data_IF_544013354693
#
_entry.id   IF_544013354693
#
_cell.length_a   1.000
_cell.length_b   1.000
_cell.length_c   1.000
_cell.angle_alpha   90.00
_cell.angle_beta   90.00
_cell.angle_gamma   90.00
#
_symmetry.space_group_name_H-M   'P 1'
#
loop_
_entity.id
_entity.type
_entity.pdbx_description
1 polymer ?
#
# COMPACT_ATOMS: atom_id res chain seq x y z
N UNK A 1 -12.64 9.45 8.88
CA UNK A 1 -12.06 8.99 7.77
C UNK A 1 -11.09 8.62 6.83
N UNK A 2 -11.04 10.35 6.30
CA UNK A 2 -10.05 10.28 5.68
C UNK A 2 -8.97 10.66 6.60
N UNK A 3 -8.55 11.25 7.51
CA UNK A 3 -7.41 11.06 8.48
C UNK A 3 -6.99 10.04 8.40
N UNK A 4 -7.51 8.66 8.16
CA UNK A 4 -7.04 7.29 8.82
C UNK A 4 -6.69 6.63 7.43
N UNK A 5 -7.39 7.16 6.18
CA UNK A 5 -6.20 7.07 4.94
C UNK A 5 -5.31 7.53 4.67
N UNK A 6 -5.08 9.17 4.88
CA UNK A 6 -3.82 10.11 4.88
C UNK A 6 -2.62 9.31 5.98
N UNK A 7 -3.48 8.60 7.27
CA UNK A 7 -2.29 8.39 7.84
C UNK A 7 -1.96 6.88 7.67
N UNK A 8 -2.54 6.23 6.86
CA UNK A 8 -3.01 4.26 6.61
C UNK A 8 -1.74 4.70 5.32
N UNK A 9 -2.11 5.69 4.65
CA UNK A 9 -1.17 5.66 3.19
C UNK A 9 0.75 6.17 3.52
N UNK A 10 0.40 6.91 4.83
CA UNK A 10 2.03 6.74 5.06
C UNK A 10 2.57 5.30 5.61
N UNK A 11 2.04 4.49 6.41
CA UNK A 11 2.42 3.55 7.49
C UNK A 11 2.62 2.94 6.25
N UNK A 12 1.89 2.91 4.85
CA UNK A 12 1.86 2.04 3.99
C UNK A 12 3.47 2.60 3.07
N UNK A 13 3.85 3.36 2.69
CA UNK A 13 4.87 4.33 2.34
C UNK A 13 5.61 3.78 2.98
N UNK A 14 5.98 3.92 4.12
CA UNK A 14 7.14 3.83 4.56
C UNK A 14 7.31 2.72 5.03
N UNK A 15 6.49 1.33 5.12
CA UNK A 15 6.91 -0.15 5.06
C UNK A 15 7.52 -0.76 3.55
N UNK A 16 7.21 0.34 2.26
CA UNK A 16 7.32 -0.21 1.28
C UNK A 16 9.26 0.35 0.89
N UNK A 17 9.18 1.45 1.87
CA UNK A 17 10.57 2.42 1.32
C UNK A 17 11.38 1.49 2.37
N UNK A 18 10.90 1.18 3.23
CA UNK A 18 12.22 0.46 4.44
C UNK A 18 12.14 -1.29 3.67
N UNK A 19 11.15 -1.87 3.42
CA UNK A 19 10.96 -3.65 2.89
C UNK A 19 11.24 -3.54 1.78
N UNK A 20 10.81 -2.93 0.65
CA UNK A 20 10.96 -3.28 -1.01
C UNK A 20 9.51 -3.49 -1.16
N UNK A 21 9.50 -4.23 -2.53
CA UNK A 21 8.43 -4.58 -3.07
C UNK A 21 7.42 -5.70 -2.06
N UNK A 22 6.50 -5.38 -1.95
CA UNK A 22 5.27 -6.68 -0.77
C UNK A 22 4.10 -7.24 -1.50
N UNK A 23 3.50 -7.72 -1.49
CA UNK A 23 2.31 -8.60 -1.94
C UNK A 23 1.25 -7.79 -0.94
N UNK A 24 0.43 -7.75 -1.40
CA UNK A 24 -0.88 -7.32 -0.39
C UNK A 24 -1.53 -8.07 0.85
N UNK A 25 -1.32 -9.32 0.55
CA UNK A 25 -1.74 -10.29 1.76
C UNK A 25 -0.41 -9.85 3.20
N UNK A 26 0.77 -9.66 2.87
CA UNK A 26 1.81 -9.47 3.79
C UNK A 26 1.90 -8.07 3.97
N UNK A 27 1.19 -7.11 3.49
CA UNK A 27 1.69 -5.65 3.52
C UNK A 27 0.30 -5.47 4.66
N UNK A 28 -0.90 -6.29 4.34
CA UNK A 28 -2.23 -6.00 5.58
C UNK A 28 -1.32 -6.90 7.06
N UNK A 29 -0.64 -7.87 6.60
CA UNK A 29 -0.66 -8.60 7.90
C UNK A 29 1.01 -7.59 8.55
N UNK A 30 1.45 -7.56 7.94
CA UNK A 30 2.81 -6.68 8.68
C UNK A 30 2.28 -5.16 9.46
N UNK A 31 1.51 -4.28 8.18
CA UNK A 31 0.97 -3.29 9.25
C UNK A 31 -0.08 -3.08 10.02
N UNK A 32 -0.69 -4.04 10.04
CA UNK A 32 -2.06 -4.53 11.01
C UNK A 32 -2.85 -3.71 10.88
N UNK A 33 -3.37 -2.89 8.85
CA UNK A 33 -4.18 -2.08 8.77
C UNK A 33 -4.99 -3.07 8.55
N UNK A 34 -6.34 -2.40 8.74
CA UNK A 34 -7.87 -3.42 8.08
C UNK A 34 -7.78 -3.13 6.26
N UNK A 35 -8.36 -4.11 6.32
CA UNK A 35 -8.20 -4.46 4.49
C UNK A 35 -8.84 -3.14 3.56
N UNK A 36 -10.00 -2.78 4.23
CA UNK A 36 -10.74 -1.96 3.92
C UNK A 36 -10.18 -0.50 3.73
N UNK A 37 -8.97 -0.18 4.81
CA UNK A 37 -8.34 1.26 5.15
C UNK A 37 -7.24 1.00 4.45
N UNK A 38 -6.35 -0.21 3.92
CA UNK A 38 -5.72 -0.63 3.33
C UNK A 38 -5.71 -0.17 1.64
N UNK A 39 -6.79 -0.66 1.48
CA UNK A 39 -7.15 -0.73 0.15
C UNK A 39 -7.63 0.29 -0.10
N UNK A 40 -8.00 1.79 0.31
CA UNK A 40 -8.61 3.10 0.04
C UNK A 40 -7.02 3.72 -0.01
N UNK A 41 -6.18 3.11 1.14
CA UNK A 41 -4.90 4.04 1.32
C UNK A 41 -4.13 3.58 -0.14
N UNK A 42 -3.92 2.24 -0.48
CA UNK A 42 -3.39 2.35 -1.80
C UNK A 42 -4.00 2.97 -2.92
N UNK A 43 -5.12 3.00 -2.94
CA UNK A 43 -5.67 3.65 -3.62
C UNK A 43 -5.80 5.04 -4.09
N UNK A 44 -5.14 5.89 -2.83
CA UNK A 44 -5.06 6.82 -2.47
C UNK A 44 -3.59 7.13 -3.07
N UNK A 45 -2.48 6.29 -3.06
CA UNK A 45 -1.47 6.44 -3.24
C UNK A 45 -1.20 5.89 -4.90
N UNK A 46 -1.94 5.28 -5.47
CA UNK A 46 -1.97 4.90 -6.22
C UNK A 46 -2.24 6.10 -7.74
N UNK A 47 -3.12 6.68 -6.58
CA UNK A 47 -3.73 8.17 -7.66
C UNK A 47 -2.72 8.85 -7.82
N UNK A 48 -1.87 9.07 -6.23
CA UNK A 48 -0.88 9.97 -6.37
C UNK A 48 0.72 9.75 -7.32
N UNK A 49 0.61 8.66 -7.62
CA UNK A 49 1.65 7.95 -8.36
C UNK A 49 3.06 7.10 -7.49
N UNK A 50 2.38 7.30 -6.71
CA UNK A 50 3.76 6.91 -5.60
C UNK A 50 3.75 5.35 -5.24
N UNK A 51 2.72 4.52 -5.59
CA UNK A 51 2.87 3.59 -5.83
C UNK A 51 2.52 2.77 -6.89
N UNK A 52 2.57 1.69 -7.48
CA UNK A 52 2.71 0.64 -8.72
C UNK A 52 1.59 -0.58 -8.55
N UNK A 53 0.45 -0.95 -8.55
CA UNK A 53 0.10 -2.56 -8.46
C UNK A 53 0.09 -2.68 -9.72
N UNK A 54 1.00 -3.97 -9.24
CA UNK A 54 0.77 -5.04 -10.63
C UNK A 54 0.32 -6.21 -9.83
N UNK A 55 -1.05 -6.66 -10.61
CA UNK A 55 -1.72 -7.89 -10.53
C UNK A 55 -0.74 -9.42 -11.39
N UNK A 56 -0.79 -10.38 -10.14
CA UNK A 56 0.27 -11.40 -10.30
C UNK A 56 -0.62 -12.62 -9.96
N UNK A 57 -1.25 -13.31 -10.48
CA UNK A 57 -2.46 -14.59 -10.39
C UNK A 57 -3.45 -14.03 -9.39
N UNK A 58 -3.56 -14.26 -8.16
CA UNK A 58 -3.99 -13.80 -7.19
C UNK A 58 -3.60 -13.11 -6.14
N UNK A 59 -2.32 -12.65 -6.02
CA UNK A 59 -2.33 -11.82 -5.46
C UNK A 59 -2.04 -10.17 -6.23
N UNK A 60 -1.94 -9.29 -5.54
CA UNK A 60 -1.26 -8.20 -6.05
C UNK A 60 -0.10 -7.51 -5.28
N UNK A 61 0.96 -7.25 -6.13
CA UNK A 61 2.54 -6.83 -5.70
C UNK A 61 2.30 -5.32 -5.50
N UNK A 62 2.79 -4.98 -4.65
CA UNK A 62 2.87 -3.50 -4.29
C UNK A 62 4.24 -2.96 -4.36
N UNK A 63 4.84 -1.80 -5.12
CA UNK A 63 5.98 -1.10 -5.26
C UNK A 63 5.98 0.44 -5.15
N UNK A 64 6.58 0.72 -4.38
CA UNK A 64 7.11 2.12 -4.92
C UNK A 64 7.28 2.42 -6.09
N UNK A 65 6.85 3.67 -6.90
CA UNK A 65 7.06 4.47 -7.74
C UNK A 65 8.06 4.81 -7.74
N UNK A 66 8.96 4.50 -9.23
CA UNK A 66 10.20 4.85 -9.10
C UNK A 66 10.22 6.49 -9.59
N UNK A 67 11.11 7.54 -9.06
CA UNK A 67 11.05 8.75 -9.73
C UNK A 67 11.40 8.90 -11.13
#
# INVERSE_FOLDING_TARGET
MQDEIGNAAGVVWEFLDQHGDTVLVTLKDRTGLSEGILLMALGWLAREEKVTLLKEGRTIRVSLTNP
#
